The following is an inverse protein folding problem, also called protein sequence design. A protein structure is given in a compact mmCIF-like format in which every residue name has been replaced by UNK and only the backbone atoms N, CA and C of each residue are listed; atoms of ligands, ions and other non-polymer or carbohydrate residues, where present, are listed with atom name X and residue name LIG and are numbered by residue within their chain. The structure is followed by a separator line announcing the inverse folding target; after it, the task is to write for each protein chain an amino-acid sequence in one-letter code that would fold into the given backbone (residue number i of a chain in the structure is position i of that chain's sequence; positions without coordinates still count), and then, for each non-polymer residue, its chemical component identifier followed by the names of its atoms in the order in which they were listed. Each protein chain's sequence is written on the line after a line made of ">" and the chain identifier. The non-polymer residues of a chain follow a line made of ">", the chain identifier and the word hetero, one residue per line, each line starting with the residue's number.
data_IF_893950694836
#
_entry.id   IF_893950694836
#
_cell.length_a   1.000
_cell.length_b   1.000
_cell.length_c   1.000
_cell.angle_alpha   90.00
_cell.angle_beta   90.00
_cell.angle_gamma   90.00
#
_symmetry.space_group_name_H-M   'P 1'
#
loop_
_entity.id
_entity.type
_entity.pdbx_description
1 polymer ?
#
# COMPACT_ATOMS: atom_id res chain seq x y z
N UNK A 1 -47.56 24.28 1.67
CA UNK A 1 -47.35 23.11 0.39
C UNK A 1 -46.22 22.86 0.25
N UNK A 2 -45.30 21.90 0.09
CA UNK A 2 -44.24 21.87 -0.54
C UNK A 2 -44.94 21.22 -1.92
N UNK A 3 -44.11 21.47 -2.80
CA UNK A 3 -44.28 20.86 -4.00
C UNK A 3 -43.78 19.69 -3.71
N UNK A 4 -44.76 18.87 -4.70
CA UNK A 4 -44.01 17.60 -5.46
C UNK A 4 -42.31 17.12 -6.15
N UNK A 5 -42.15 18.21 -6.73
CA UNK A 5 -41.28 18.76 -7.20
C UNK A 5 -40.16 19.00 -6.26
N UNK A 6 -40.29 19.78 -5.07
CA UNK A 6 -39.27 20.09 -4.12
C UNK A 6 -38.87 18.62 -3.19
N UNK A 7 -39.79 17.54 -3.03
CA UNK A 7 -39.69 16.32 -2.44
C UNK A 7 -38.83 15.42 -2.90
N UNK A 8 -38.98 15.69 -4.79
CA UNK A 8 -37.89 14.21 -5.42
C UNK A 8 -36.92 15.28 -5.18
N UNK A 9 -36.39 16.18 -5.34
CA UNK A 9 -35.14 16.94 -5.52
C UNK A 9 -34.21 16.44 -4.39
N UNK A 10 -35.11 16.38 -2.83
CA UNK A 10 -33.87 16.58 -1.56
C UNK A 10 -33.92 15.28 -1.73
N UNK A 11 -35.05 13.85 -2.48
CA UNK A 11 -34.86 12.95 -1.68
C UNK A 11 -33.51 12.40 -2.93
N UNK A 12 -33.39 12.82 -4.45
CA UNK A 12 -32.21 12.74 -5.14
C UNK A 12 -31.06 13.13 -4.61
N UNK A 13 -31.11 14.48 -3.96
CA UNK A 13 -29.62 14.71 -2.79
C UNK A 13 -29.52 13.72 -1.94
N UNK A 14 -30.50 13.06 -1.06
CA UNK A 14 -30.07 11.94 -0.25
C UNK A 14 -29.59 10.81 -0.65
N UNK A 15 -29.80 10.13 -2.19
CA UNK A 15 -29.57 9.17 -2.61
C UNK A 15 -28.39 9.17 -3.13
N UNK A 16 -27.30 10.30 -2.98
CA UNK A 16 -25.73 10.92 -2.91
C UNK A 16 -25.18 9.68 -1.59
N UNK A 17 -25.24 8.45 -1.61
CA UNK A 17 -25.11 7.17 -0.88
C UNK A 17 -23.49 7.27 -1.32
N UNK A 18 -22.50 8.48 -0.85
CA UNK A 18 -20.65 8.29 -0.87
C UNK A 18 -20.83 6.79 -0.67
N UNK A 19 -20.61 6.13 -1.62
CA UNK A 19 -20.13 4.40 -1.48
C UNK A 19 -18.32 4.48 -1.41
N UNK A 20 -17.82 5.51 -0.15
CA UNK A 20 -16.69 5.70 -0.31
C UNK A 20 -16.33 3.99 0.08
N UNK A 21 -16.53 3.04 -0.59
CA UNK A 21 -16.07 1.50 -0.31
C UNK A 21 -15.48 1.11 -0.91
N UNK A 22 -14.12 1.22 -0.88
CA UNK A 22 -12.64 0.57 -1.30
C UNK A 22 -13.22 -0.93 -2.03
N UNK A 23 -13.96 -1.19 -3.27
CA UNK A 23 -14.23 -2.01 -4.26
C UNK A 23 -13.50 -2.67 -5.06
N UNK A 24 -12.07 -2.75 -4.74
CA UNK A 24 -11.52 -3.22 -5.95
C UNK A 24 -10.14 -3.31 -5.52
N UNK A 25 -9.41 -4.38 -5.38
CA UNK A 25 -7.27 -4.22 -5.14
C UNK A 25 -7.30 -3.20 -6.24
N UNK A 26 -6.71 -2.27 -5.62
CA UNK A 26 -6.10 -1.48 -6.81
C UNK A 26 -3.82 -1.91 -6.83
N UNK A 27 -2.94 -2.30 -7.70
CA UNK A 27 -2.04 -2.76 -7.67
C UNK A 27 -1.10 -1.39 -8.31
N UNK A 28 -0.31 -0.88 -7.70
CA UNK A 28 0.61 0.02 -8.63
C UNK A 28 1.71 -0.32 -8.68
N UNK A 29 2.35 -0.01 -9.62
CA UNK A 29 3.49 -0.76 -9.96
C UNK A 29 4.46 0.47 -9.87
N UNK A 30 6.06 0.93 -9.43
CA UNK A 30 6.71 1.47 -9.64
C UNK A 30 6.40 3.08 -10.43
N UNK A 31 6.33 3.17 -11.17
CA UNK A 31 5.68 4.28 -12.13
C UNK A 31 4.30 4.66 -12.10
N UNK A 32 3.27 3.88 -11.74
CA UNK A 32 2.00 4.40 -11.55
C UNK A 32 1.80 5.12 -10.03
N UNK A 33 2.70 5.47 -9.25
CA UNK A 33 2.55 5.65 -7.77
C UNK A 33 3.80 6.80 -7.67
N UNK A 34 4.76 6.91 -8.96
CA UNK A 34 5.88 8.10 -9.09
C UNK A 34 6.71 7.88 -8.14
N UNK A 35 7.02 6.48 -8.03
CA UNK A 35 8.89 5.78 -7.54
C UNK A 35 9.71 7.04 -8.33
N UNK A 36 10.26 7.38 -7.45
CA UNK A 36 12.11 7.46 -8.40
C UNK A 36 12.79 5.98 -8.26
N UNK A 37 14.06 6.39 -9.39
CA UNK A 37 14.74 5.43 -9.77
C UNK A 37 15.14 5.12 -8.26
N UNK A 38 15.92 4.00 -7.60
CA UNK A 38 16.91 3.13 -6.74
C UNK A 38 18.41 3.81 -7.06
N UNK A 39 19.11 4.55 -6.23
CA UNK A 39 20.26 5.15 -6.04
C UNK A 39 21.02 3.88 -6.94
N UNK A 40 21.05 2.53 -6.82
CA UNK A 40 21.41 1.71 -7.20
C UNK A 40 20.87 0.49 -7.59
N UNK A 41 21.34 -0.23 -8.98
CA UNK A 41 20.41 -1.89 -8.88
C UNK A 41 20.30 -2.29 -7.79
N UNK A 42 19.26 -2.66 -7.48
CA UNK A 42 18.73 -3.97 -6.21
C UNK A 42 18.96 -4.93 -6.15
N UNK A 43 20.13 -5.82 -5.38
CA UNK A 43 19.97 -7.08 -5.36
C UNK A 43 18.94 -8.06 -5.68
N UNK A 44 18.61 -9.03 -5.92
CA UNK A 44 17.66 -10.07 -6.08
C UNK A 44 17.78 -11.60 -5.29
N UNK A 45 16.78 -11.82 -5.27
CA UNK A 45 16.55 -13.06 -4.57
C UNK A 45 16.85 -14.16 -5.19
N UNK A 46 17.90 -15.24 -5.19
CA UNK A 46 17.85 -16.20 -5.66
C UNK A 46 17.33 -17.33 -5.65
N UNK A 47 15.89 -17.28 -4.82
CA UNK A 47 15.24 -18.32 -4.31
C UNK A 47 13.86 -17.80 -3.91
N UNK A 48 12.56 -18.44 -3.81
CA UNK A 48 11.65 -17.90 -3.53
C UNK A 48 11.52 -17.45 -2.22
N UNK A 49 10.64 -16.16 -1.92
CA UNK A 49 10.07 -15.65 -0.50
C UNK A 49 9.96 -16.71 0.54
N UNK A 50 10.82 -17.12 1.28
CA UNK A 50 10.48 -18.04 2.54
C UNK A 50 9.77 -17.17 3.79
N UNK A 51 9.81 -15.71 3.77
CA UNK A 51 9.13 -15.08 4.80
C UNK A 51 8.43 -13.91 4.78
N UNK A 52 7.78 -13.24 5.17
CA UNK A 52 7.12 -11.91 5.01
C UNK A 52 6.71 -11.34 6.27
N UNK A 53 7.12 -10.29 6.30
CA UNK A 53 7.38 -9.08 7.93
C UNK A 53 6.52 -8.33 7.16
N UNK A 54 5.43 -7.94 8.25
CA UNK A 54 4.96 -6.48 8.09
C UNK A 54 5.25 -5.31 9.01
N UNK A 55 5.23 -4.27 8.41
CA UNK A 55 6.03 -2.91 9.45
C UNK A 55 4.92 -1.96 8.82
N UNK A 56 4.57 -1.06 10.26
CA UNK A 56 4.19 -0.15 9.87
C UNK A 56 5.22 1.43 9.66
N UNK A 57 4.58 2.00 8.89
CA UNK A 57 5.66 2.84 8.19
C UNK A 57 5.81 4.07 9.12
N UNK A 58 5.36 4.06 10.00
CA UNK A 58 4.80 5.23 11.09
C UNK A 58 4.63 6.56 10.36
N UNK A 59 4.09 6.54 9.46
CA UNK A 59 3.04 7.72 8.77
C UNK A 59 2.05 7.94 9.27
N UNK A 60 1.05 9.32 8.91
CA UNK A 60 -0.04 9.29 9.05
C UNK A 60 -0.92 8.66 7.99
N UNK A 61 -2.02 7.77 8.12
CA UNK A 61 -2.71 7.45 7.57
C UNK A 61 -3.07 8.02 6.21
N UNK A 62 -3.09 7.39 5.11
CA UNK A 62 -3.00 8.21 3.81
C UNK A 62 -4.65 8.29 3.64
N UNK A 63 -5.59 8.50 4.16
CA UNK A 63 -6.96 8.48 3.92
C UNK A 63 -7.41 7.20 3.36
N UNK A 64 -8.91 7.01 3.04
CA UNK A 64 -9.46 6.15 2.18
C UNK A 64 -9.50 6.33 0.51
N UNK A 65 -8.52 7.02 0.30
CA UNK A 65 -8.03 6.89 -1.49
C UNK A 65 -6.54 7.22 -1.71
N UNK A 66 -6.54 6.46 -2.74
CA UNK A 66 -5.08 5.74 -3.10
C UNK A 66 -4.42 6.94 -3.55
N UNK A 67 -4.62 8.65 -3.95
CA UNK A 67 -3.83 9.50 -4.81
C UNK A 67 -2.98 10.20 -3.40
N UNK A 68 -3.49 10.19 -2.09
CA UNK A 68 -2.70 10.60 -0.59
C UNK A 68 -1.88 9.66 -0.15
N UNK A 69 -1.76 8.28 -1.00
CA UNK A 69 -1.09 7.25 -0.16
C UNK A 69 -0.24 7.16 -1.54
N UNK A 70 -0.41 7.99 -2.61
CA UNK A 70 1.31 7.75 -3.47
C UNK A 70 2.13 9.09 -3.02
N UNK A 71 1.32 9.96 -2.71
CA UNK A 71 1.92 10.93 -1.87
C UNK A 71 2.89 10.55 -1.11
N UNK A 72 2.05 10.08 0.30
CA UNK A 72 2.78 9.16 1.38
C UNK A 72 4.01 8.58 0.68
N UNK A 73 3.87 7.53 0.05
CA UNK A 73 4.77 6.57 -0.62
C UNK A 73 5.71 7.51 -0.97
N UNK A 74 5.89 8.19 -1.87
CA UNK A 74 7.10 9.38 -2.29
C UNK A 74 7.76 9.95 -1.41
N UNK A 75 6.90 10.14 -0.45
CA UNK A 75 7.49 11.06 0.93
C UNK A 75 9.01 9.92 1.84
N UNK A 76 7.89 8.55 2.07
CA UNK A 76 8.96 7.43 2.43
C UNK A 76 9.60 7.45 1.89
N UNK A 77 9.72 6.89 0.62
CA UNK A 77 10.69 6.60 -0.43
C UNK A 77 12.04 7.66 0.34
N UNK A 78 11.58 9.48 -0.38
CA UNK A 78 12.54 10.18 -0.52
C UNK A 78 13.41 10.05 1.32
N UNK A 79 12.54 9.93 2.38
CA UNK A 79 13.02 9.55 3.94
C UNK A 79 14.01 8.51 3.76
N UNK A 80 13.83 7.15 3.26
CA UNK A 80 14.76 6.04 3.26
C UNK A 80 15.80 6.70 2.75
N UNK A 81 15.66 7.16 1.84
CA UNK A 81 16.72 7.24 0.50
C UNK A 81 17.87 8.47 1.45
N UNK A 82 17.54 9.58 1.87
CA UNK A 82 18.26 10.31 2.51
C UNK A 82 18.70 9.93 3.84
N UNK A 83 18.39 8.34 4.44
CA UNK A 83 18.74 7.84 5.48
C UNK A 83 19.67 6.32 5.14
N UNK A 84 20.39 7.01 3.80
CA UNK A 84 21.01 6.12 3.63
C UNK A 84 20.76 4.70 2.73
N UNK A 85 19.54 4.00 2.73
CA UNK A 85 19.05 3.13 2.02
C UNK A 85 19.37 3.47 0.26
N UNK A 86 19.17 2.57 -0.94
CA UNK A 86 18.90 2.55 -2.00
C UNK A 86 17.62 2.90 -2.74
N UNK A 87 16.70 2.28 -1.70
CA UNK A 87 15.31 2.77 -2.24
C UNK A 87 14.56 2.48 -1.19
N UNK A 88 13.17 3.01 -1.45
CA UNK A 88 12.47 2.51 -0.30
C UNK A 88 12.45 1.17 0.05
N UNK A 89 12.45 1.38 2.08
CA UNK A 89 13.04 -0.20 2.64
C UNK A 89 12.14 -1.23 2.50
N UNK A 90 11.09 -1.50 1.37
CA UNK A 90 9.91 -2.46 1.45
C UNK A 90 10.27 -2.99 0.32
N UNK A 91 9.76 -4.64 0.07
CA UNK A 91 9.45 -5.29 -1.23
C UNK A 91 7.89 -4.42 -1.61
N UNK A 92 6.99 -4.15 -0.99
CA UNK A 92 5.66 -3.53 -1.04
C UNK A 92 4.96 -2.67 0.15
N UNK A 93 4.02 -1.96 -0.18
CA UNK A 93 3.21 -0.95 0.82
C UNK A 93 1.83 -1.41 0.47
N UNK A 94 1.22 -1.57 1.38
CA UNK A 94 -0.09 -1.81 1.41
C UNK A 94 -0.76 -0.41 2.49
N UNK A 95 -1.96 0.44 1.70
CA UNK A 95 -2.67 1.39 2.27
C UNK A 95 -3.64 2.10 1.14
N UNK A 96 -4.08 2.79 2.22
CA UNK A 96 -5.70 3.70 0.98
C UNK A 96 -6.69 2.50 1.14
N UNK A 97 -6.96 2.95 -0.17
CA UNK A 97 -8.13 2.10 -0.92
C UNK A 97 -8.10 1.07 -1.29
N UNK A 98 -7.24 0.05 -0.43
CA UNK A 98 -6.83 -1.37 -0.62
C UNK A 98 -5.94 -0.96 -1.79
N UNK A 99 -4.88 -0.03 -2.00
CA UNK A 99 -3.58 -0.09 -2.88
C UNK A 99 -2.67 -0.75 -2.04
N UNK A 100 -2.13 -1.57 -3.40
CA UNK A 100 -0.83 -2.04 -3.09
C UNK A 100 0.18 -1.35 -3.74
N UNK A 101 1.34 -0.69 -3.09
CA UNK A 101 2.19 -0.45 -4.06
C UNK A 101 3.75 -1.16 -3.94
N UNK A 102 4.36 -0.91 -5.58
CA UNK A 102 5.24 -1.69 -5.50
C UNK A 102 6.63 -1.01 -5.27
N UNK A 103 7.67 -1.57 -4.41
CA UNK A 103 8.99 -1.39 -3.95
C UNK A 103 10.19 -1.98 -4.80
N UNK A 104 10.40 -3.12 -4.29
CA UNK A 104 11.21 -4.11 -5.22
C UNK A 104 10.95 -5.18 -5.51
N UNK A 105 9.28 -5.23 -5.07
CA UNK A 105 9.14 -6.30 -5.66
C UNK A 105 9.36 -8.02 -5.12
N UNK A 106 8.56 -9.07 -5.82
CA UNK A 106 8.73 -10.39 -5.04
C UNK A 106 10.00 -10.70 -5.49
N UNK A 107 10.81 -10.30 -6.13
CA UNK A 107 12.12 -10.77 -6.34
C UNK A 107 13.17 -10.13 -6.30
N UNK A 108 13.27 -8.60 -5.69
CA UNK A 108 14.15 -7.74 -5.29
C UNK A 108 14.39 -7.38 -4.02
N UNK A 109 15.41 -7.54 -3.59
CA UNK A 109 16.07 -7.83 -2.19
C UNK A 109 15.72 -6.60 -2.02
N UNK A 110 14.58 -6.20 -0.63
CA UNK A 110 14.51 -4.70 -0.37
C UNK A 110 15.79 -4.23 0.38
N UNK A 111 16.02 -2.76 1.19
CA UNK A 111 16.92 -2.39 1.68
C UNK A 111 17.11 -3.48 2.86
N UNK A 112 15.39 -3.75 3.96
CA UNK A 112 15.36 -3.65 4.83
C UNK A 112 15.54 -5.88 5.25
N UNK A 113 15.66 -6.51 4.13
CA UNK A 113 15.64 -7.68 3.52
C UNK A 113 17.17 -7.55 3.71
N UNK A 114 18.19 -7.09 3.50
CA UNK A 114 19.91 -7.02 3.68
C UNK A 114 20.04 -7.80 4.28
N UNK A 115 19.99 -8.41 5.40
CA UNK A 115 20.62 -8.90 6.83
C UNK A 115 19.78 -9.80 7.41
N UNK A 116 18.80 -10.56 6.42
CA UNK A 116 17.86 -11.49 6.63
C UNK A 116 18.39 -12.44 6.00
N UNK A 117 18.35 -13.95 7.26
CA UNK A 117 19.24 -14.76 6.98
C UNK A 117 18.44 -16.08 6.03
N UNK A 118 17.18 -15.21 5.50
CA UNK A 118 16.32 -16.40 4.68
C UNK A 118 15.64 -14.92 3.45
N UNK A 119 15.81 -15.26 2.26
CA UNK A 119 14.78 -14.35 1.68
C UNK A 119 13.31 -14.14 2.55
N UNK A 120 13.15 -12.72 2.31
CA UNK A 120 12.14 -12.33 3.16
C UNK A 120 11.27 -10.84 2.06
N UNK A 121 9.97 -11.06 2.24
CA UNK A 121 9.57 -10.22 1.72
C UNK A 121 8.83 -8.81 2.73
N UNK A 122 9.20 -8.02 2.82
CA UNK A 122 8.91 -6.88 3.92
C UNK A 122 7.89 -5.75 2.83
N UNK A 123 6.39 -5.87 4.05
CA UNK A 123 5.40 -5.02 3.82
C UNK A 123 5.23 -4.05 4.43
N UNK A 124 5.12 -2.88 3.52
CA UNK A 124 4.98 -1.66 4.66
C UNK A 124 3.95 -1.35 4.65
N UNK A 125 2.77 -1.09 5.94
CA UNK A 125 1.48 -0.97 6.19
C UNK A 125 1.64 1.07 6.20
N UNK A 126 1.13 1.17 5.35
CA UNK A 126 1.03 2.78 5.72
C UNK A 126 -0.08 3.55 6.73
N UNK A 127 0.46 3.82 7.78
CA UNK A 127 0.05 4.39 9.06
C UNK A 127 0.76 4.14 10.32
N UNK A 128 0.43 4.80 11.43
CA UNK A 128 0.96 4.39 12.47
C UNK A 128 -0.32 3.28 13.08
N UNK A 129 -0.08 2.55 13.44
CA UNK A 129 -0.80 1.01 14.45
C UNK A 129 -0.28 0.68 15.49
N UNK A 130 -1.43 1.01 16.56
CA UNK A 130 -1.25 0.53 17.55
C UNK A 130 -2.20 -0.98 17.96
N UNK A 131 -2.37 -1.86 18.76
CA UNK A 131 -3.56 -2.54 18.97
C UNK A 131 -4.55 -1.84 18.88
N UNK A 132 -5.47 -2.39 17.86
CA UNK A 132 -7.09 -1.87 17.87
C UNK A 132 -7.36 -0.95 16.91
N UNK A 133 -6.37 -0.27 16.41
CA UNK A 133 -6.02 0.40 15.21
C UNK A 133 -6.28 -0.12 14.01
N UNK A 134 -6.27 -1.60 14.02
CA UNK A 134 -6.17 -2.28 12.67
C UNK A 134 -7.33 -1.54 11.68
N UNK A 135 -6.68 -1.63 10.41
CA UNK A 135 -7.74 -0.89 9.49
C UNK A 135 -8.31 -3.20 8.62
N UNK A 136 -9.68 -3.43 8.90
CA UNK A 136 -9.76 -3.86 7.90
C UNK A 136 -9.69 -4.32 6.48
N UNK A 137 -9.80 -2.59 5.72
CA UNK A 137 -9.57 -2.96 4.53
C UNK A 137 -8.21 -3.24 4.00
N UNK A 138 -7.53 -2.69 4.81
CA UNK A 138 -5.70 -2.80 4.46
C UNK A 138 -5.40 -4.23 4.54
N UNK A 139 -5.44 -5.20 5.91
CA UNK A 139 -5.83 -6.35 6.02
C UNK A 139 -5.82 -7.26 4.74
N UNK A 140 -7.21 -7.47 4.49
CA UNK A 140 -7.65 -7.48 3.00
C UNK A 140 -7.16 -7.45 1.83
N UNK A 141 -6.90 -6.49 1.21
CA UNK A 141 -6.13 -6.58 0.23
C UNK A 141 -4.48 -7.27 0.35
N UNK A 142 -3.89 -7.07 1.74
CA UNK A 142 -2.38 -8.19 1.89
C UNK A 142 -3.02 -9.63 1.87
N UNK A 143 -4.03 -10.29 2.31
CA UNK A 143 -4.31 -11.30 2.37
C UNK A 143 -4.44 -11.60 0.69
N UNK A 144 -5.25 -10.60 -0.07
CA UNK A 144 -5.95 -11.49 -1.41
C UNK A 144 -3.74 -11.28 -2.19
N UNK A 145 -3.54 -10.21 -2.29
CA UNK A 145 -1.80 -10.54 -2.74
C UNK A 145 -0.93 -11.46 -2.24
N UNK A 146 -0.92 -12.07 -0.70
CA UNK A 146 -0.53 -12.87 -0.60
C UNK A 146 -0.85 -14.43 -1.04
N UNK A 147 -2.20 -14.51 -1.14
CA UNK A 147 -2.80 -15.60 -1.62
C UNK A 147 -2.74 -15.91 -2.81
N UNK A 148 -2.89 -15.07 -3.90
CA UNK A 148 -2.18 -14.66 -5.54
C UNK A 148 -0.56 -15.12 -5.85
N UNK A 149 -0.36 -14.83 -4.62
CA UNK A 149 1.80 -15.37 -4.37
C UNK A 149 1.77 -17.01 -4.56
N UNK A 150 1.42 -17.38 -3.36
CA UNK A 150 0.83 -18.57 -2.93
C UNK A 150 0.77 -19.40 -4.20
N UNK A 151 -0.72 -18.85 -4.88
CA UNK A 151 -1.07 -19.52 -5.72
C UNK A 151 -0.73 -20.29 -7.36
N UNK A 152 0.30 -18.93 -7.36
CA UNK A 152 1.34 -18.50 -8.88
C UNK A 152 2.84 -18.77 -8.64
N UNK A 153 3.58 -19.87 -7.42
CA UNK A 153 4.36 -19.32 -7.27
C UNK A 153 5.33 -20.62 -7.25
#
# INVERSE_FOLDING_TARGET
>A
MMSISSLVLAALAATVFVIDSCSGLYHYNRNAWGASQPKRALAGFNQKAQLIYLHPTQTDYCGNNNIDCKQTMRSIQKMHMQNGCEDIGFNFAVGGCTGIFEGSGWTGMSPFSVNDDVPTVHIGVVGKYSKGTEKPEIFHSMNIKLNYRTKHS
#
